data_IF_320043187737
#
_entry.id   IF_320043187737
#
_cell.length_a   1.000
_cell.length_b   1.000
_cell.length_c   1.000
_cell.angle_alpha   90.00
_cell.angle_beta   90.00
_cell.angle_gamma   90.00
#
_symmetry.space_group_name_H-M   'P 1'
#
loop_
_entity.id
_entity.type
_entity.pdbx_description
1 polymer ?
#
# COMPACT_ATOMS: atom_id res chain seq x y z
N UNK A 1 4.31 -12.64 4.98
CA UNK A 1 3.00 -11.89 4.95
C UNK A 1 2.64 -11.48 6.29
N UNK A 2 2.78 -10.11 5.99
CA UNK A 2 2.31 -8.96 6.83
C UNK A 2 1.06 -8.30 7.24
N UNK A 3 0.47 -7.82 7.75
CA UNK A 3 -0.54 -7.00 7.77
C UNK A 3 -0.23 -5.79 8.33
N UNK A 4 -0.74 -4.29 7.77
CA UNK A 4 -0.68 -3.10 8.11
C UNK A 4 -2.11 -2.41 8.01
N UNK A 5 -2.77 -2.52 9.43
CA UNK A 5 -3.94 -1.88 9.47
C UNK A 5 -4.38 -0.64 9.76
N UNK A 6 -4.42 0.54 8.66
CA UNK A 6 -4.92 1.31 8.63
C UNK A 6 -6.15 2.11 9.65
N UNK A 7 -6.58 1.34 10.11
CA UNK A 7 -7.54 1.66 11.09
C UNK A 7 -6.37 1.98 12.44
N UNK A 8 -5.67 1.58 12.73
CA UNK A 8 -5.03 1.77 13.56
C UNK A 8 -3.33 2.49 13.24
N UNK A 9 -2.94 2.81 12.36
CA UNK A 9 -1.53 3.37 11.81
C UNK A 9 -2.41 4.04 10.67
N UNK A 10 -1.98 5.47 10.34
CA UNK A 10 -1.74 6.41 9.71
C UNK A 10 -1.14 6.02 8.18
N UNK A 11 -1.58 6.68 7.19
CA UNK A 11 -1.00 6.15 5.63
C UNK A 11 0.76 6.53 5.64
N UNK A 12 1.05 7.69 6.22
CA UNK A 12 2.54 7.94 6.59
C UNK A 12 3.48 6.43 7.55
N UNK A 13 3.01 6.52 8.26
CA UNK A 13 3.53 5.31 9.45
C UNK A 13 3.12 3.87 8.44
N UNK A 14 2.35 3.79 7.78
CA UNK A 14 1.56 2.33 6.63
C UNK A 14 3.06 2.47 5.76
N UNK A 15 2.67 3.48 5.05
CA UNK A 15 4.41 3.68 4.08
C UNK A 15 5.50 3.73 4.09
N UNK A 16 5.98 4.02 5.80
CA UNK A 16 7.62 3.90 6.01
C UNK A 16 7.12 2.23 6.61
N UNK A 17 6.35 1.60 7.11
CA UNK A 17 6.47 0.26 7.30
C UNK A 17 6.43 -0.82 6.42
N UNK A 18 5.63 -0.02 5.51
CA UNK A 18 5.48 -1.31 3.95
C UNK A 18 6.83 -0.71 3.14
N UNK A 19 7.87 0.17 3.22
CA UNK A 19 9.24 0.76 2.68
C UNK A 19 9.84 -0.64 3.10
N UNK A 20 10.14 -0.32 5.06
CA UNK A 20 10.85 -1.47 5.15
C UNK A 20 10.44 -3.22 5.09
N UNK A 21 9.76 -3.04 4.78
CA UNK A 21 9.03 -4.67 4.62
C UNK A 21 9.42 -5.02 3.37
N UNK A 22 9.38 -4.05 2.07
CA UNK A 22 9.59 -3.83 1.10
C UNK A 22 11.70 -4.13 0.97
N UNK A 23 11.85 -3.70 1.59
CA UNK A 23 13.62 -4.06 1.79
C UNK A 23 13.98 -4.78 2.01
N UNK A 24 13.12 -5.78 3.21
CA UNK A 24 13.57 -7.22 3.37
C UNK A 24 12.80 -8.11 2.73
N UNK A 25 11.70 -7.66 1.30
CA UNK A 25 11.11 -9.01 0.35
C UNK A 25 10.48 -9.42 0.79
N UNK A 26 9.26 -9.04 2.01
CA UNK A 26 8.44 -9.53 2.78
C UNK A 26 7.13 -8.92 1.57
N UNK A 27 6.62 -9.72 1.34
CA UNK A 27 5.23 -9.35 0.91
C UNK A 27 3.97 -8.66 2.05
N UNK A 28 3.28 -7.88 1.82
CA UNK A 28 2.00 -6.91 2.48
C UNK A 28 0.79 -7.27 2.41
N UNK A 29 -0.14 -7.27 3.34
CA UNK A 29 -1.41 -6.94 3.02
C UNK A 29 -1.79 -5.32 3.85
N UNK A 30 -2.42 -4.44 2.95
CA UNK A 30 -3.43 -3.68 3.62
C UNK A 30 -4.59 -3.33 4.34
N UNK A 31 -4.82 -3.52 5.07
CA UNK A 31 -6.39 -3.69 5.97
C UNK A 31 -6.95 -2.33 6.18
N UNK A 32 -8.55 -2.37 6.23
CA UNK A 32 -9.19 -1.29 6.38
C UNK A 32 -8.66 0.07 5.71
N UNK A 33 -8.38 0.04 4.24
CA UNK A 33 -7.89 0.88 3.75
C UNK A 33 -8.83 2.38 3.79
N UNK A 34 -9.97 2.30 3.53
CA UNK A 34 -11.08 3.62 4.02
C UNK A 34 -11.04 4.56 3.13
N UNK A 35 -10.68 4.43 1.48
CA UNK A 35 -10.48 4.98 0.54
C UNK A 35 -9.49 5.65 0.88
N UNK A 36 -8.22 5.75 1.72
CA UNK A 36 -7.18 6.88 1.72
C UNK A 36 -6.17 7.21 0.91
N UNK A 37 -6.13 8.69 0.29
CA UNK A 37 -5.27 8.88 -0.60
C UNK A 37 -3.57 8.12 -0.51
N UNK A 38 -2.82 8.27 -1.05
CA UNK A 38 -1.67 8.05 -1.07
C UNK A 38 -1.29 6.63 -0.59
N UNK A 39 -1.42 5.51 -0.35
CA UNK A 39 -1.05 4.25 0.33
C UNK A 39 -0.04 3.68 -0.97
N UNK A 40 1.10 3.01 -0.18
CA UNK A 40 1.86 2.57 -1.58
C UNK A 40 3.30 3.51 -2.12
N UNK A 41 3.03 5.01 -1.74
CA UNK A 41 3.30 5.83 -2.57
C UNK A 41 4.98 5.55 -2.95
N UNK A 42 5.56 5.62 -3.59
CA UNK A 42 7.39 5.33 -3.87
C UNK A 42 7.85 4.22 -3.72
N UNK A 43 6.95 2.84 -3.21
CA UNK A 43 7.88 1.42 -3.18
C UNK A 43 8.59 1.88 -4.67
N UNK A 44 9.63 0.49 -4.48
CA UNK A 44 10.04 0.47 -5.55
C UNK A 44 11.02 -1.40 -4.96
N UNK A 45 10.32 -1.83 -4.04
CA UNK A 45 10.85 -3.00 -3.86
C UNK A 45 10.10 -4.11 -4.62
N UNK A 46 10.58 -4.78 -5.35
CA UNK A 46 9.86 -6.19 -5.83
C UNK A 46 8.68 -7.11 -5.06
N UNK A 47 7.97 -6.56 -4.39
CA UNK A 47 6.93 -7.30 -3.89
C UNK A 47 5.60 -7.26 -4.02
N UNK A 48 4.64 -8.24 -3.53
CA UNK A 48 3.32 -7.93 -3.47
C UNK A 48 2.38 -7.24 -2.55
N UNK A 49 1.62 -6.48 -3.11
CA UNK A 49 0.96 -5.88 -1.79
C UNK A 49 -0.63 -5.75 -2.40
N UNK A 50 -1.37 -6.19 -1.30
CA UNK A 50 -3.24 -6.40 -1.51
C UNK A 50 -3.47 -5.53 -0.72
N UNK A 51 -4.33 -4.80 -1.31
CA UNK A 51 -4.80 -4.00 -0.67
C UNK A 51 -6.66 -4.42 -0.29
N UNK A 52 -7.12 -4.63 0.84
CA UNK A 52 -8.06 -4.93 0.88
C UNK A 52 -9.34 -4.15 1.58
N UNK A 53 -9.74 -3.73 0.35
CA UNK A 53 -10.75 -2.60 0.07
C UNK A 53 -10.47 -1.63 -1.16
N UNK A 54 -11.11 -0.01 -0.97
CA UNK A 54 -10.85 0.91 -1.73
C UNK A 54 -9.55 1.57 -1.62
N UNK A 55 -8.81 2.57 -2.13
CA UNK A 55 -7.94 2.92 -2.08
C UNK A 55 -8.10 4.84 -2.86
N UNK A 56 -7.80 5.82 -2.23
CA UNK A 56 -7.89 7.13 -2.61
C UNK A 56 -7.11 7.70 -3.69
N UNK A 57 -6.93 8.22 -4.51
CA UNK A 57 -6.04 9.04 -5.08
C UNK A 57 -4.74 8.89 -4.99
N UNK A 58 -3.87 8.66 -5.70
CA UNK A 58 -2.26 8.06 -6.28
C UNK A 58 -1.92 6.89 -4.99
N UNK A 59 -2.78 6.08 -5.01
CA UNK A 59 -2.58 4.75 -4.69
C UNK A 59 -1.53 4.29 -5.76
N UNK A 60 -0.26 3.56 -4.84
CA UNK A 60 0.70 2.91 -5.45
C UNK A 60 1.47 4.26 -6.69
N UNK A 61 1.21 5.68 -6.31
CA UNK A 61 2.07 6.08 -7.08
C UNK A 61 3.32 6.51 -7.14
N UNK A 62 4.04 6.68 -8.20
CA UNK A 62 5.51 7.13 -7.93
C UNK A 62 6.59 5.41 -7.48
N UNK A 63 5.44 4.08 -7.76
CA UNK A 63 6.38 3.00 -7.32
C UNK A 63 6.80 2.71 -8.63
N UNK A 64 7.98 1.78 -8.53
CA UNK A 64 8.94 0.74 -9.15
C UNK A 64 8.99 -0.76 -8.60
N UNK A 65 8.90 -1.67 -9.69
CA UNK A 65 8.95 -3.39 -9.71
C UNK A 65 7.90 -3.61 -8.42
N UNK A 66 6.94 -3.34 -7.56
CA UNK A 66 6.24 -3.72 -6.75
C UNK A 66 4.62 -4.05 -7.80
N UNK A 67 4.35 -5.07 -7.18
CA UNK A 67 3.01 -5.51 -7.32
C UNK A 67 1.98 -4.93 -6.71
N UNK A 68 0.92 -4.16 -7.28
CA UNK A 68 -0.24 -3.85 -6.33
C UNK A 68 -1.45 -4.32 -6.48
N UNK A 69 -2.26 -5.22 -5.57
CA UNK A 69 -3.45 -5.70 -5.93
C UNK A 69 -4.32 -4.55 -5.15
N UNK A 70 -5.60 -4.45 -5.87
CA UNK A 70 -6.51 -3.39 -4.95
C UNK A 70 -7.82 -4.24 -5.18
N UNK A 71 -8.29 -4.82 -4.25
CA UNK A 71 -9.72 -6.05 -4.77
C UNK A 71 -10.83 -4.90 -4.44
N UNK A 72 -11.01 -3.82 -4.15
CA UNK A 72 -12.12 -2.59 -4.78
C UNK A 72 -11.55 -1.58 -5.84
N UNK A 73 -12.46 -0.46 -5.53
CA UNK A 73 -12.19 0.96 -6.14
C UNK A 73 -10.78 1.36 -5.82
N UNK A 74 -10.40 2.31 -6.81
CA UNK A 74 -9.49 3.01 -6.67
C UNK A 74 -9.65 4.64 -7.20
N UNK A 75 -9.50 5.63 -6.51
CA UNK A 75 -9.13 7.17 -7.09
C UNK A 75 -8.21 7.57 -7.83
N UNK A 76 -8.72 8.71 -8.44
CA UNK A 76 -7.60 9.11 -9.51
C UNK A 76 -5.97 9.14 -9.60
N UNK A 77 -5.50 9.18 -10.47
CA UNK A 77 -3.79 9.20 -10.69
C UNK A 77 -3.26 7.77 -10.08
N UNK A 78 -3.45 6.49 -10.44
CA UNK A 78 -2.77 5.67 -10.12
C UNK A 78 -1.88 5.04 -11.74
#
# INVERSE_FOLDING_TARGET
MVTLDLSQLSVREANERLRALGADGEDVEIANPDARHHIGVGLIHPINVTVRGSAGYFCAGLTDAARFEVTHNVGWGV
#
